data_IF_330549373336
#
_entry.id   IF_330549373336
#
_cell.length_a   1.000
_cell.length_b   1.000
_cell.length_c   1.000
_cell.angle_alpha   90.00
_cell.angle_beta   90.00
_cell.angle_gamma   90.00
#
_symmetry.space_group_name_H-M   'P 1'
#
loop_
_entity.id
_entity.type
_entity.pdbx_description
1 polymer ?
#
# COMPACT_ATOMS: atom_id res chain seq x y z
N UNK A 1 35.82 57.48 -35.20
CA UNK A 1 36.58 56.76 -35.28
C UNK A 1 36.12 55.11 -34.79
N UNK A 2 36.29 54.70 -36.31
CA UNK A 2 36.32 53.24 -35.66
C UNK A 2 37.16 52.28 -34.88
N UNK A 3 37.12 51.47 -33.96
CA UNK A 3 37.43 50.44 -33.91
C UNK A 3 36.41 49.25 -33.42
N UNK A 4 36.59 48.19 -34.24
CA UNK A 4 36.07 46.70 -33.90
C UNK A 4 36.69 45.78 -33.13
N UNK A 5 36.48 45.03 -31.91
CA UNK A 5 37.18 43.65 -31.64
C UNK A 5 36.25 42.41 -31.10
N UNK A 6 35.83 42.04 -32.40
CA UNK A 6 35.78 40.63 -32.18
C UNK A 6 34.36 40.30 -31.64
N UNK A 7 33.79 39.07 -32.03
CA UNK A 7 32.45 37.85 -31.65
C UNK A 7 33.22 37.20 -30.68
N UNK A 8 32.59 36.14 -30.00
CA UNK A 8 32.56 35.10 -29.79
C UNK A 8 31.29 34.13 -29.76
N UNK A 9 30.96 33.70 -30.47
CA UNK A 9 29.72 32.58 -30.20
C UNK A 9 29.79 31.44 -28.78
N UNK A 10 29.27 31.20 -28.15
CA UNK A 10 29.01 29.94 -27.26
C UNK A 10 27.59 29.64 -27.61
N UNK A 11 27.26 29.19 -28.93
CA UNK A 11 25.75 28.90 -29.38
C UNK A 11 26.06 27.03 -29.18
N UNK A 12 25.17 26.46 -28.80
CA UNK A 12 24.64 24.88 -28.59
C UNK A 12 25.08 23.98 -28.01
N UNK A 13 26.19 23.98 -26.90
CA UNK A 13 26.12 23.05 -25.71
C UNK A 13 25.31 22.12 -25.23
N UNK A 14 24.28 23.18 -24.81
CA UNK A 14 22.93 22.24 -23.79
C UNK A 14 21.77 22.19 -24.51
N UNK A 15 21.95 22.08 -25.63
CA UNK A 15 20.23 21.55 -26.58
C UNK A 15 20.43 20.03 -26.76
N UNK A 16 22.03 19.33 -26.87
CA UNK A 16 22.13 18.21 -27.43
C UNK A 16 22.37 17.01 -26.03
N UNK A 17 22.19 17.81 -24.84
CA UNK A 17 22.51 16.86 -23.82
C UNK A 17 20.76 16.25 -23.47
N UNK A 18 19.95 16.95 -24.10
CA UNK A 18 18.73 16.85 -23.48
C UNK A 18 17.67 15.80 -24.54
N UNK A 19 17.77 15.51 -25.41
CA UNK A 19 17.72 14.78 -26.80
C UNK A 19 18.38 13.45 -26.45
N UNK A 20 19.61 13.21 -26.03
CA UNK A 20 19.92 11.90 -25.80
C UNK A 20 19.16 11.40 -24.44
N UNK A 21 19.03 11.83 -23.68
CA UNK A 21 17.81 11.52 -22.16
C UNK A 21 16.59 10.94 -22.64
N UNK A 22 16.02 11.66 -23.83
CA UNK A 22 14.85 11.51 -24.17
C UNK A 22 14.69 10.43 -25.13
N UNK A 23 15.48 10.10 -25.60
CA UNK A 23 16.37 8.71 -26.84
C UNK A 23 16.56 7.90 -26.13
N UNK A 24 17.17 7.40 -25.20
CA UNK A 24 17.29 6.48 -24.30
C UNK A 24 16.13 5.75 -23.35
N UNK A 25 15.12 6.98 -23.09
CA UNK A 25 13.89 6.68 -22.46
C UNK A 25 12.78 5.98 -23.03
N UNK A 26 12.71 6.60 -24.26
CA UNK A 26 12.03 6.17 -25.34
C UNK A 26 12.39 4.39 -26.32
N UNK A 27 13.55 4.23 -26.22
CA UNK A 27 14.08 3.13 -26.49
C UNK A 27 14.07 1.80 -26.02
N UNK A 28 14.51 2.35 -24.10
CA UNK A 28 14.27 1.40 -23.05
C UNK A 28 13.12 0.57 -23.06
N UNK A 29 11.94 2.07 -23.10
CA UNK A 29 10.77 1.52 -22.60
C UNK A 29 10.11 0.83 -23.69
N UNK A 30 10.15 0.99 -25.14
CA UNK A 30 10.20 0.12 -26.19
C UNK A 30 10.65 -1.23 -26.33
N UNK A 31 12.34 -1.23 -26.26
CA UNK A 31 12.74 -2.46 -26.00
C UNK A 31 11.90 -3.53 -24.89
N UNK A 32 11.52 -2.77 -23.44
CA UNK A 32 11.16 -3.51 -22.50
C UNK A 32 9.36 -3.97 -22.88
N UNK A 33 8.88 -3.38 -23.38
CA UNK A 33 7.52 -3.46 -23.67
C UNK A 33 7.37 -4.71 -24.87
N UNK A 34 8.28 -4.29 -26.01
CA UNK A 34 8.23 -5.63 -27.24
C UNK A 34 9.05 -6.26 -26.17
N UNK A 35 9.71 -6.67 -25.43
CA UNK A 35 10.03 -7.86 -24.77
C UNK A 35 9.44 -8.51 -23.76
N UNK A 36 8.08 -7.72 -23.45
CA UNK A 36 7.48 -8.66 -22.73
C UNK A 36 6.11 -8.74 -23.79
N UNK A 37 5.98 -8.30 -25.10
CA UNK A 37 4.70 -8.48 -25.87
C UNK A 37 5.29 -10.12 -26.89
N UNK A 38 6.58 -10.52 -26.90
CA UNK A 38 7.08 -11.54 -27.56
C UNK A 38 7.29 -12.85 -26.77
N UNK A 39 6.21 -13.16 -25.49
CA UNK A 39 6.20 -14.26 -25.05
C UNK A 39 4.48 -15.21 -25.23
N UNK A 40 4.44 -14.57 -26.41
CA UNK A 40 3.62 -15.23 -27.20
C UNK A 40 3.88 -16.14 -28.97
N UNK A 41 4.64 -17.17 -28.72
CA UNK A 41 4.51 -17.95 -29.42
C UNK A 41 4.18 -19.09 -29.13
N UNK A 42 2.99 -20.02 -30.15
CA UNK A 42 2.21 -21.57 -29.67
C UNK A 42 2.72 -22.40 -31.09
N UNK A 43 3.49 -23.32 -30.26
CA UNK A 43 3.18 -24.75 -30.81
C UNK A 43 4.30 -25.84 -29.49
N UNK A 44 4.06 -27.26 -29.73
CA UNK A 44 2.80 -28.13 -29.49
C UNK A 44 2.76 -28.40 -28.44
N UNK A 45 1.55 -29.26 -28.20
CA UNK A 45 1.47 -30.07 -26.65
C UNK A 45 2.96 -30.84 -26.52
N UNK A 46 3.26 -30.36 -24.68
CA UNK A 46 4.01 -31.46 -23.74
C UNK A 46 3.39 -31.74 -22.72
N UNK A 47 2.56 -32.73 -22.12
CA UNK A 47 1.83 -32.75 -21.46
C UNK A 47 2.15 -31.78 -19.92
N UNK A 48 1.47 -30.55 -19.95
CA UNK A 48 1.60 -29.60 -18.70
C UNK A 48 1.33 -30.95 -17.22
N UNK A 49 2.20 -31.03 -16.94
CA UNK A 49 2.20 -31.36 -14.82
C UNK A 49 1.71 -30.18 -14.76
N UNK A 50 1.15 -30.20 -13.80
CA UNK A 50 0.70 -29.16 -12.98
C UNK A 50 1.53 -28.37 -11.87
N UNK A 51 1.88 -27.26 -12.32
CA UNK A 51 2.87 -26.47 -12.16
C UNK A 51 2.22 -25.97 -10.83
N UNK A 52 2.21 -26.37 -9.51
CA UNK A 52 2.02 -26.64 -8.37
C UNK A 52 2.59 -25.00 -8.22
N UNK A 53 1.58 -23.95 -8.05
CA UNK A 53 2.14 -22.62 -7.87
C UNK A 53 2.66 -23.04 -6.26
N UNK A 54 3.84 -22.75 -5.93
CA UNK A 54 4.61 -22.95 -5.15
C UNK A 54 4.75 -21.70 -3.99
N UNK A 55 3.64 -21.13 -4.06
CA UNK A 55 3.03 -20.51 -2.64
C UNK A 55 3.54 -21.21 -0.84
N UNK A 56 4.41 -20.99 -0.47
CA UNK A 56 4.47 -21.96 0.76
C UNK A 56 3.60 -21.63 1.32
N UNK A 57 2.69 -23.27 1.08
CA UNK A 57 1.15 -24.00 1.80
C UNK A 57 1.35 -23.06 3.80
N UNK A 58 1.33 -21.98 4.22
CA UNK A 58 0.83 -21.64 5.37
C UNK A 58 0.26 -22.34 6.15
N UNK A 59 0.68 -23.37 7.34
CA UNK A 59 0.32 -24.07 8.30
C UNK A 59 -0.17 -23.40 9.15
N UNK A 60 -0.41 -21.93 9.72
CA UNK A 60 -0.31 -22.01 10.91
C UNK A 60 -1.22 -20.25 10.79
N UNK A 61 -2.35 -20.11 11.02
CA UNK A 61 -3.01 -18.98 10.89
C UNK A 61 -2.26 -17.96 12.08
N UNK A 62 -2.05 -16.72 11.36
CA UNK A 62 -1.49 -15.58 12.35
C UNK A 62 -1.88 -15.06 12.17
N UNK A 63 -2.86 -14.07 12.77
CA UNK A 63 -3.89 -12.91 12.33
C UNK A 63 -2.57 -11.82 11.96
N UNK A 64 -1.59 -11.09 13.06
CA UNK A 64 -0.98 -9.89 13.06
C UNK A 64 0.09 -10.36 11.94
N UNK A 65 0.62 -11.18 11.39
CA UNK A 65 1.12 -11.53 10.93
C UNK A 65 0.72 -11.54 9.21
N UNK A 66 -0.83 -11.66 9.03
CA UNK A 66 -1.59 -11.78 8.19
C UNK A 66 -2.80 -10.79 7.39
N UNK A 67 -3.49 -10.17 8.64
CA UNK A 67 -3.97 -9.21 8.28
C UNK A 67 -2.45 -7.99 8.22
N UNK A 68 -2.90 -6.90 7.22
CA UNK A 68 -2.27 -5.94 7.07
C UNK A 68 -3.23 -4.34 7.03
N UNK A 69 -3.32 -3.88 7.57
CA UNK A 69 -3.73 -2.83 7.93
C UNK A 69 -2.88 -1.67 6.78
N UNK A 70 -3.56 -2.10 5.53
CA UNK A 70 -2.92 -0.68 4.25
C UNK A 70 -3.21 0.46 4.48
N UNK A 71 -4.03 1.15 5.41
CA UNK A 71 -5.00 2.57 5.53
C UNK A 71 -5.59 2.43 7.01
N UNK A 72 -5.32 3.49 7.65
CA UNK A 72 -6.10 3.81 8.55
C UNK A 72 -5.83 5.26 8.83
N UNK A 73 -6.90 6.12 8.74
CA UNK A 73 -7.45 7.70 8.84
C UNK A 73 -8.18 7.57 9.78
N UNK A 74 -8.12 8.55 10.74
CA UNK A 74 -9.06 9.13 11.98
C UNK A 74 -9.58 10.24 11.29
N UNK A 75 -11.15 10.87 11.17
CA UNK A 75 -11.20 12.20 11.06
C UNK A 75 -12.58 12.25 12.17
N UNK A 76 -12.62 13.05 12.55
CA UNK A 76 -13.83 13.49 13.54
C UNK A 76 -15.49 13.52 13.07
N UNK A 77 -16.14 12.98 13.53
CA UNK A 77 -18.02 13.56 13.37
C UNK A 77 -17.88 14.55 12.86
N UNK A 78 -19.62 14.73 12.15
CA UNK A 78 -19.88 16.09 11.71
C UNK A 78 -19.78 17.15 13.26
N UNK A 79 -19.88 16.19 14.11
CA UNK A 79 -20.49 17.52 15.45
C UNK A 79 -18.54 17.73 15.79
N UNK A 80 -17.65 17.11 15.64
CA UNK A 80 -16.64 17.15 16.22
C UNK A 80 -15.62 16.60 17.51
N UNK A 81 -16.79 15.68 17.84
CA UNK A 81 -16.79 15.05 19.22
C UNK A 81 -16.56 13.70 18.90
N UNK A 82 -16.79 12.73 17.82
CA UNK A 82 -16.40 10.91 17.92
C UNK A 82 -15.25 11.53 17.34
N UNK A 83 -14.26 10.33 17.34
CA UNK A 83 -13.70 9.71 16.53
C UNK A 83 -13.71 8.68 15.51
N UNK A 84 -14.07 8.85 14.25
CA UNK A 84 -14.24 8.01 13.20
C UNK A 84 -13.18 7.87 12.48
N UNK A 85 -13.00 6.36 12.67
CA UNK A 85 -11.83 5.69 11.74
C UNK A 85 -12.00 4.98 10.25
N UNK A 86 -11.37 5.87 9.04
CA UNK A 86 -11.88 4.92 7.85
C UNK A 86 -10.50 3.71 7.73
N UNK A 87 -10.51 2.61 7.84
CA UNK A 87 -9.80 1.48 8.02
C UNK A 87 -9.87 0.80 6.60
N UNK A 88 -8.65 0.29 5.83
CA UNK A 88 -7.84 -0.90 4.60
C UNK A 88 -7.67 -2.08 5.54
N UNK A 89 -8.11 -3.01 5.49
CA UNK A 89 -7.61 -4.32 6.00
C UNK A 89 -7.44 -4.68 4.56
N UNK A 90 -5.83 -5.77 4.46
CA UNK A 90 -5.80 -6.76 3.41
C UNK A 90 -5.50 -8.00 4.35
N UNK A 91 -6.00 -9.42 4.33
CA UNK A 91 -5.99 -10.73 4.29
C UNK A 91 -4.46 -10.78 3.36
N UNK A 92 -3.03 -10.91 3.77
CA UNK A 92 -2.50 -11.76 2.88
C UNK A 92 -2.14 -13.33 3.03
N UNK A 93 -3.13 -13.94 3.86
CA UNK A 93 -3.11 -15.28 3.72
C UNK A 93 -3.57 -16.00 2.63
N UNK A 94 -3.11 -16.60 2.48
CA UNK A 94 -3.93 -17.45 1.06
C UNK A 94 -4.82 -18.88 1.27
N UNK A 95 -4.85 -19.09 2.70
CA UNK A 95 -6.09 -20.48 3.10
C UNK A 95 -6.47 -20.10 4.55
N UNK A 96 -6.39 -19.29 4.85
CA UNK A 96 -7.21 -18.66 5.88
C UNK A 96 -7.94 -17.22 6.02
N UNK A 97 -9.18 -17.43 6.11
CA UNK A 97 -9.88 -16.60 6.41
C UNK A 97 -9.84 -16.08 8.01
N UNK A 98 -9.84 -14.80 8.04
CA UNK A 98 -10.34 -13.64 9.28
C UNK A 98 -11.45 -13.09 9.74
N UNK A 99 -11.85 -13.33 10.82
CA UNK A 99 -13.33 -12.75 11.54
C UNK A 99 -13.05 -12.17 12.66
N UNK A 100 -14.06 -11.14 13.65
CA UNK A 100 -14.11 -11.22 15.11
C UNK A 100 -12.94 -10.40 15.12
N UNK A 101 -12.28 -9.34 14.28
CA UNK A 101 -10.94 -8.73 14.57
C UNK A 101 -10.70 -7.82 15.43
N UNK A 102 -10.29 -7.84 16.62
CA UNK A 102 -9.95 -7.50 17.88
C UNK A 102 -8.91 -6.32 16.97
N UNK A 103 -8.92 -4.92 17.54
CA UNK A 103 -8.24 -4.02 17.13
C UNK A 103 -8.24 -2.45 18.68
N UNK A 104 -7.26 -1.95 18.70
CA UNK A 104 -6.92 -1.05 19.81
C UNK A 104 -6.25 0.23 18.87
N UNK A 105 -7.17 1.17 19.19
CA UNK A 105 -6.86 2.76 18.79
C UNK A 105 -6.05 3.31 20.18
N UNK A 106 -5.21 4.30 19.43
CA UNK A 106 -4.38 4.90 20.80
C UNK A 106 -3.85 6.45 20.18
N UNK A 107 -4.67 7.23 21.37
CA UNK A 107 -4.59 8.81 20.98
C UNK A 107 -3.21 9.21 22.08
N UNK A 108 -2.61 9.84 21.56
CA UNK A 108 -1.22 10.62 22.01
C UNK A 108 -1.42 12.00 22.46
N UNK A 109 -0.99 12.79 23.43
CA UNK A 109 -0.29 14.09 23.34
C UNK A 109 0.52 14.46 22.75
N UNK A 110 0.91 15.85 22.71
CA UNK A 110 2.08 16.10 21.65
C UNK A 110 3.89 14.87 22.16
N UNK A 111 3.66 15.28 23.58
CA UNK A 111 4.94 14.52 24.42
C UNK A 111 4.91 12.97 24.04
N UNK A 112 4.23 12.50 23.16
CA UNK A 112 4.01 10.55 23.18
C UNK A 112 3.32 10.06 23.94
N UNK A 113 2.90 10.83 25.28
CA UNK A 113 1.60 9.89 26.26
C UNK A 113 0.50 9.51 25.89
N UNK A 114 0.34 8.25 25.87
CA UNK A 114 -1.16 8.07 25.76
C UNK A 114 -2.15 8.76 26.50
N UNK A 115 -3.44 9.16 25.53
CA UNK A 115 -4.18 9.86 26.09
C UNK A 115 -5.56 8.87 26.80
N UNK A 116 -6.02 7.95 25.37
CA UNK A 116 -6.58 6.73 25.54
C UNK A 116 -6.56 5.71 25.00
N UNK A 117 -6.82 5.21 25.26
CA UNK A 117 -6.47 3.50 24.65
C UNK A 117 -8.05 2.64 24.32
N UNK A 118 -8.50 3.02 23.42
CA UNK A 118 -10.18 2.25 23.35
C UNK A 118 -8.90 0.80 22.24
N UNK A 119 -10.52 0.03 22.64
CA UNK A 119 -10.29 -1.45 22.21
C UNK A 119 -12.01 -1.80 21.28
N UNK A 120 -11.84 -2.40 20.22
CA UNK A 120 -12.83 -2.60 19.75
C UNK A 120 -12.77 -3.73 19.14
N UNK A 121 -14.03 -4.54 18.06
CA UNK A 121 -14.22 -5.60 17.14
C UNK A 121 -14.87 -5.08 16.17
N UNK A 122 -14.36 -5.55 14.94
CA UNK A 122 -14.94 -5.44 13.80
C UNK A 122 -15.67 -6.97 12.85
N UNK A 123 -16.60 -6.68 12.96
CA UNK A 123 -17.75 -8.00 12.90
C UNK A 123 -17.75 -8.05 11.50
N UNK A 124 -16.88 -8.52 11.16
CA UNK A 124 -16.42 -9.22 9.58
C UNK A 124 -15.71 -10.02 9.27
N UNK A 125 -15.75 -10.56 8.23
CA UNK A 125 -14.66 -11.83 7.94
C UNK A 125 -13.95 -11.11 6.40
N UNK A 126 -12.83 -11.55 6.57
CA UNK A 126 -12.23 -11.36 5.31
C UNK A 126 -11.57 -12.22 4.89
N UNK A 127 -11.72 -12.91 3.58
CA UNK A 127 -11.95 -14.30 2.75
C UNK A 127 -9.78 -14.12 2.48
N UNK A 128 -8.98 -15.17 2.10
CA UNK A 128 -7.99 -15.21 1.98
C UNK A 128 -7.45 -14.60 0.72
N UNK A 129 -6.44 -13.80 0.52
CA UNK A 129 -6.57 -12.29 -0.58
C UNK A 129 -6.98 -11.23 -0.43
N UNK A 130 -8.18 -10.79 0.21
CA UNK A 130 -9.75 -10.11 0.16
C UNK A 130 -8.71 -8.60 0.75
N UNK A 131 -8.93 -7.73 0.35
CA UNK A 131 -9.19 -6.46 1.07
C UNK A 131 -10.76 -6.10 1.41
N UNK A 132 -10.66 -5.22 2.39
CA UNK A 132 -11.95 -4.41 2.67
C UNK A 132 -11.78 -3.00 3.53
N UNK A 133 -12.33 -2.54 3.40
CA UNK A 133 -12.83 -0.96 4.12
C UNK A 133 -13.97 -1.02 5.05
N UNK A 134 -13.74 -0.62 6.05
CA UNK A 134 -14.14 -0.53 7.41
C UNK A 134 -14.05 1.21 7.80
N UNK A 135 -15.79 1.42 8.04
CA UNK A 135 -15.52 2.59 8.97
C UNK A 135 -16.13 2.35 10.03
N UNK A 136 -15.29 2.99 11.63
CA UNK A 136 -15.46 2.90 12.59
C UNK A 136 -15.85 4.01 13.36
N UNK A 137 -17.06 4.09 14.12
CA UNK A 137 -17.00 5.01 15.18
C UNK A 137 -16.65 4.92 16.45
N UNK A 138 -15.52 5.35 17.20
CA UNK A 138 -14.94 4.76 17.97
C UNK A 138 -15.23 4.86 19.60
N UNK A 139 -14.82 5.98 19.85
CA UNK A 139 -14.59 6.82 20.71
C UNK A 139 -14.91 8.49 21.40
N UNK A 140 -15.07 8.78 22.16
CA UNK A 140 -15.55 10.48 22.54
C UNK A 140 -13.73 10.83 22.10
N UNK A 141 -13.81 11.55 21.12
CA UNK A 141 -12.11 12.40 20.64
C UNK A 141 -11.53 13.12 22.23
N UNK A 142 -10.50 12.80 22.20
CA UNK A 142 -9.96 13.08 23.23
C UNK A 142 -9.00 14.55 23.39
N UNK A 143 -9.36 15.24 23.81
CA UNK A 143 -8.65 17.08 23.73
C UNK A 143 -7.16 16.76 24.32
N UNK A 144 -6.42 17.90 23.06
CA UNK A 144 -5.25 17.75 23.00
C UNK A 144 -4.42 16.13 22.28
N UNK A 145 -5.05 15.73 21.38
CA UNK A 145 -4.57 14.47 20.91
C UNK A 145 -3.67 15.30 19.92
N UNK A 146 -2.61 15.00 19.64
CA UNK A 146 -1.95 15.42 18.92
C UNK A 146 -1.10 14.22 17.88
N UNK A 147 -0.88 12.93 17.98
CA UNK A 147 -1.28 11.87 17.20
C UNK A 147 -2.36 10.33 17.43
N UNK A 148 -2.24 9.70 16.23
CA UNK A 148 -3.01 8.86 16.65
C UNK A 148 -2.92 7.14 16.04
N UNK A 149 -3.12 6.19 16.54
CA UNK A 149 -2.64 4.82 15.60
C UNK A 149 -4.09 3.93 15.87
N UNK A 150 -3.79 3.50 15.19
CA UNK A 150 -4.72 1.90 14.88
C UNK A 150 -3.97 0.84 14.77
N UNK A 151 -4.14 -0.12 15.87
CA UNK A 151 -3.65 -1.66 15.34
C UNK A 151 -4.44 -2.65 15.57
N UNK A 152 -4.44 -3.90 14.79
CA UNK A 152 -4.98 -5.04 15.28
C UNK A 152 -4.13 -5.75 16.55
N UNK A 153 -5.01 -6.37 17.27
CA UNK A 153 -4.46 -6.86 18.25
C UNK A 153 -5.45 -8.88 18.04
N UNK A 154 -6.04 -9.23 17.90
CA UNK A 154 -5.83 -10.57 17.44
C UNK A 154 -7.42 -10.72 16.50
N UNK A 155 -7.12 -12.13 15.94
CA UNK A 155 -9.09 -12.09 15.08
C UNK A 155 -8.71 -13.89 15.28
N UNK A 156 -10.35 -13.74 15.11
CA UNK A 156 -10.51 -15.26 14.76
C UNK A 156 -10.56 -15.86 13.25
N UNK A 157 -9.46 -17.32 12.99
CA UNK A 157 -9.34 -17.52 12.08
C UNK A 157 -10.04 -19.29 11.35
N UNK A 158 -10.31 -18.67 10.21
CA UNK A 158 -11.18 -20.73 9.60
C UNK A 158 -9.96 -20.54 8.72
N UNK A 159 -9.81 -22.01 8.58
CA UNK A 159 -9.06 -22.43 7.32
C UNK A 159 -9.89 -22.23 6.01
N UNK A 160 -9.73 -22.38 5.25
CA UNK A 160 -10.89 -22.49 3.52
C UNK A 160 -9.87 -23.62 2.60
#
# INVERSE_FOLDING_TARGET
MFEDETKKDETSAHIWIGVAIVAVILGGGVYYYLSHLSASQPAPAAESAPVASTKPVQTTADAIKDLKVKRAVMDKDSTGTMAVWLVAIENKSAVFSYSKIQYETTYFAADNHPLLVNKGALAITIAPGESVNQEIRDALYPTGTARFMFKITSAASAKQ
#
